data_IF_032901645552
#
_entry.id   IF_032901645552
#
_cell.length_a   1.000
_cell.length_b   1.000
_cell.length_c   1.000
_cell.angle_alpha   90.00
_cell.angle_beta   90.00
_cell.angle_gamma   90.00
#
_symmetry.space_group_name_H-M   'P 1'
#
loop_
_entity.id
_entity.type
_entity.pdbx_description
1 polymer ?
#
# COMPACT_ATOMS: atom_id res chain seq x y z
N UNK A 1 19.41 6.11 13.23
CA UNK A 1 18.38 4.99 12.12
C UNK A 1 16.93 5.13 11.94
N UNK A 2 16.75 5.16 10.75
CA UNK A 2 15.79 5.40 9.75
C UNK A 2 14.99 4.29 10.17
N UNK A 3 13.44 4.33 10.46
CA UNK A 3 12.71 2.62 10.58
C UNK A 3 12.40 2.42 9.83
N UNK A 4 11.66 0.90 9.83
CA UNK A 4 11.19 0.12 8.31
C UNK A 4 10.09 1.12 7.66
N UNK A 5 10.33 0.28 6.16
CA UNK A 5 9.17 0.70 5.05
C UNK A 5 8.61 -0.26 4.93
N UNK A 6 7.14 0.21 4.95
CA UNK A 6 5.89 -0.65 4.88
C UNK A 6 5.66 -0.63 3.54
N UNK A 7 5.55 -1.31 2.63
CA UNK A 7 4.85 -1.61 1.27
C UNK A 7 3.52 -2.16 1.48
N UNK A 8 2.17 -1.28 1.24
CA UNK A 8 1.19 -1.87 0.95
C UNK A 8 0.36 -2.07 0.18
N UNK A 9 -0.48 -2.75 0.07
CA UNK A 9 -1.63 -2.63 -0.92
C UNK A 9 -3.14 -3.14 -0.04
N UNK A 10 -4.14 -2.94 -0.88
CA UNK A 10 -5.38 -3.08 -0.13
C UNK A 10 -6.28 -3.54 -1.32
N UNK A 11 -6.80 -4.48 -0.80
CA UNK A 11 -8.37 -5.06 -2.02
C UNK A 11 -9.37 -4.59 -0.60
N UNK A 12 -10.59 -4.37 -1.60
CA UNK A 12 -11.98 -3.83 -0.87
C UNK A 12 -12.87 -3.98 -1.55
N UNK A 13 -14.02 -3.70 -0.94
CA UNK A 13 -15.53 -3.91 -1.72
C UNK A 13 -16.51 -2.43 -1.28
N UNK A 14 -16.75 -1.77 -2.38
CA UNK A 14 -18.11 -0.73 -2.14
C UNK A 14 -18.91 -0.68 -1.26
N UNK A 15 -19.10 0.23 -0.35
CA UNK A 15 -20.16 0.49 0.78
C UNK A 15 -21.58 1.11 0.09
N UNK A 16 -22.51 0.20 0.13
CA UNK A 16 -23.80 1.08 -1.11
C UNK A 16 -24.43 1.60 -0.55
N UNK A 17 -24.83 1.71 1.11
CA UNK A 17 -25.64 1.71 1.70
C UNK A 17 -25.11 3.94 1.49
N UNK A 18 -26.36 4.80 1.32
CA UNK A 18 -25.70 5.99 1.31
C UNK A 18 -25.85 6.61 2.71
N UNK A 19 -25.82 6.79 3.66
CA UNK A 19 -25.66 7.21 5.04
C UNK A 19 -24.20 6.59 5.71
N UNK A 20 -23.94 5.53 5.07
CA UNK A 20 -22.62 4.64 5.05
C UNK A 20 -21.55 5.48 4.40
N UNK A 21 -22.02 5.87 3.38
CA UNK A 21 -20.70 6.61 2.52
C UNK A 21 -20.51 7.50 2.70
N UNK A 22 -21.01 8.22 3.12
CA UNK A 22 -20.80 9.90 3.91
C UNK A 22 -19.46 9.55 4.64
N UNK A 23 -19.55 8.58 5.39
CA UNK A 23 -18.49 8.14 6.44
C UNK A 23 -16.83 7.53 5.74
N UNK A 24 -17.40 6.55 5.04
CA UNK A 24 -16.57 5.70 4.35
C UNK A 24 -16.92 4.76 2.74
N UNK A 25 -16.47 4.91 1.79
CA UNK A 25 -16.93 4.57 0.62
C UNK A 25 -16.87 3.13 0.58
N UNK A 26 -15.72 2.36 0.87
CA UNK A 26 -15.44 0.79 1.05
C UNK A 26 -14.88 0.32 2.45
N UNK A 27 -15.28 -1.35 1.93
CA UNK A 27 -14.50 -2.09 3.09
C UNK A 27 -13.40 -2.34 2.63
N UNK A 28 -12.43 -3.27 3.78
CA UNK A 28 -11.13 -3.94 3.31
C UNK A 28 -11.92 -5.46 3.15
N UNK A 29 -11.11 -6.00 2.18
CA UNK A 29 -10.98 -7.54 2.05
C UNK A 29 -10.08 -8.18 2.19
N UNK A 30 -8.80 -7.97 1.89
CA UNK A 30 -7.37 -7.67 1.84
C UNK A 30 -6.60 -6.82 2.22
N UNK A 31 -5.43 -7.04 3.26
CA UNK A 31 -4.18 -6.52 3.32
C UNK A 31 -3.12 -7.35 2.86
N UNK A 32 -2.32 -6.69 2.10
CA UNK A 32 -1.33 -7.35 2.10
C UNK A 32 0.44 -6.03 1.88
N UNK A 33 1.04 -6.36 2.71
CA UNK A 33 2.41 -5.94 2.91
C UNK A 33 3.56 -6.45 2.95
N UNK A 34 4.49 -5.67 2.22
CA UNK A 34 6.21 -6.20 2.61
C UNK A 34 6.89 -5.12 3.09
N UNK A 35 7.23 -5.63 4.50
CA UNK A 35 8.37 -4.87 5.59
C UNK A 35 10.12 -4.84 4.74
N UNK A 36 10.54 -3.54 4.56
CA UNK A 36 12.23 -3.66 4.00
C UNK A 36 12.92 -2.66 5.35
N UNK A 37 14.42 -2.94 4.84
CA UNK A 37 15.07 -2.29 5.68
C UNK A 37 15.55 -1.07 5.10
N UNK A 38 16.15 -0.48 5.11
CA UNK A 38 16.75 0.95 5.12
C UNK A 38 17.48 0.25 3.68
N UNK A 39 18.12 -0.75 3.16
CA UNK A 39 18.19 -1.18 1.62
C UNK A 39 17.90 -1.24 0.65
N UNK A 40 16.58 -1.17 1.45
CA UNK A 40 15.11 -2.10 0.11
C UNK A 40 15.02 -3.41 0.69
N UNK A 41 15.76 -4.25 1.43
CA UNK A 41 15.80 -6.12 1.89
C UNK A 41 14.62 -6.35 2.02
N UNK A 42 13.79 -7.16 1.54
CA UNK A 42 12.45 -7.64 1.94
C UNK A 42 13.12 -8.15 3.07
N UNK A 43 12.71 -8.00 4.45
CA UNK A 43 12.60 -8.85 5.87
C UNK A 43 11.34 -9.93 6.37
N UNK A 44 9.67 -9.25 6.03
CA UNK A 44 8.95 -9.91 6.16
C UNK A 44 7.92 -9.47 5.00
N UNK A 45 6.61 -10.34 5.03
CA UNK A 45 5.46 -10.37 4.47
C UNK A 45 4.41 -10.40 5.32
N UNK A 46 2.75 -9.61 4.81
CA UNK A 46 2.36 -10.03 5.69
C UNK A 46 0.93 -10.16 4.90
N UNK A 47 -0.32 -10.89 5.00
CA UNK A 47 -1.54 -11.27 4.80
C UNK A 47 -2.16 -11.48 5.76
N UNK A 48 -3.33 -10.78 5.29
CA UNK A 48 -4.86 -11.11 5.68
C UNK A 48 -6.08 -10.86 4.90
N UNK A 49 -6.81 -11.64 5.28
CA UNK A 49 -8.33 -11.31 4.71
C UNK A 49 -8.64 -10.55 5.72
N UNK A 50 -9.93 -9.53 5.35
CA UNK A 50 -10.91 -8.98 6.32
C UNK A 50 -12.51 -9.29 5.94
N UNK A 51 -12.95 -9.58 6.97
CA UNK A 51 -14.63 -9.76 7.05
C UNK A 51 -14.95 -8.35 7.02
N UNK A 52 -16.03 -7.70 5.95
CA UNK A 52 -16.66 -6.47 5.53
C UNK A 52 -17.85 -6.74 6.60
N UNK A 53 -18.12 -5.89 7.01
CA UNK A 53 -19.63 -5.50 8.31
C UNK A 53 -20.72 -5.60 7.66
N UNK A 54 -20.58 -4.36 6.98
CA UNK A 54 -21.82 -3.53 6.26
C UNK A 54 -22.27 -3.85 4.54
N UNK A 55 -20.83 -4.82 4.16
CA UNK A 55 -20.89 -4.88 2.74
C UNK A 55 -20.72 -6.17 2.58
N UNK A 56 -21.21 -6.90 1.43
CA UNK A 56 -21.18 -8.24 0.27
C UNK A 56 -19.68 -7.70 -0.64
N UNK A 57 -18.92 -8.64 -1.03
CA UNK A 57 -18.54 -8.86 -1.98
C UNK A 57 -19.18 -9.00 -3.24
N UNK A 58 -19.05 -7.86 -3.85
CA UNK A 58 -19.74 -7.42 -5.22
C UNK A 58 -19.09 -8.66 -6.31
N UNK A 59 -19.94 -9.27 -7.35
CA UNK A 59 -19.18 -10.26 -8.23
C UNK A 59 -18.21 -9.80 -8.83
N UNK A 60 -18.03 -8.30 -9.36
CA UNK A 60 -17.20 -7.58 -9.96
C UNK A 60 -15.70 -7.32 -9.29
N UNK A 61 -15.90 -7.55 -8.33
CA UNK A 61 -14.55 -7.34 -6.99
C UNK A 61 -14.28 -8.81 -7.01
N UNK A 62 -14.73 -9.91 -6.63
CA UNK A 62 -14.66 -11.68 -7.10
C UNK A 62 -14.16 -11.71 -8.21
N UNK A 63 -14.36 -11.04 -9.33
CA UNK A 63 -14.22 -11.03 -10.87
C UNK A 63 -12.52 -10.49 -11.00
N UNK A 64 -12.14 -9.45 -9.92
CA UNK A 64 -10.81 -8.71 -10.00
C UNK A 64 -9.81 -9.01 -9.27
N UNK A 65 -10.08 -9.80 -8.34
CA UNK A 65 -9.34 -9.93 -6.71
C UNK A 65 -9.67 -11.29 -6.53
N UNK A 66 -10.43 -12.35 -7.25
CA UNK A 66 -10.53 -13.86 -6.67
C UNK A 66 -10.85 -13.62 -5.56
N UNK A 67 -11.44 -12.70 -4.55
CA UNK A 67 -12.04 -12.73 -3.23
C UNK A 67 -13.37 -12.88 -3.45
N UNK A 68 -13.61 -13.98 -2.84
CA UNK A 68 -15.45 -14.55 -2.41
C UNK A 68 -15.65 -14.55 -0.58
N UNK A 69 -17.15 -14.20 -1.21
CA UNK A 69 -17.86 -14.39 -0.07
C UNK A 69 -17.54 -15.53 1.63
N UNK A 70 -17.11 -16.42 0.48
CA UNK A 70 -16.89 -17.61 1.69
C UNK A 70 -15.09 -17.67 1.77
N UNK A 71 -14.63 -16.82 0.94
CA UNK A 71 -12.70 -16.30 1.71
C UNK A 71 -12.93 -15.82 3.05
N UNK A 72 -14.08 -14.49 2.90
CA UNK A 72 -13.88 -13.87 4.08
C UNK A 72 -14.74 -14.18 5.54
N UNK A 73 -15.57 -15.00 4.92
CA UNK A 73 -17.04 -15.46 5.94
C UNK A 73 -16.14 -15.74 7.28
N UNK A 74 -14.84 -16.22 7.76
CA UNK A 74 -13.86 -17.21 8.36
C UNK A 74 -12.89 -15.53 8.86
N UNK A 75 -12.63 -14.84 8.22
CA UNK A 75 -11.39 -13.48 8.10
C UNK A 75 -11.93 -12.76 9.47
N UNK A 76 -10.43 -12.26 9.98
CA UNK A 76 -10.91 -11.76 10.78
C UNK A 76 -11.60 -10.35 10.94
N UNK A 77 -12.40 -9.42 11.94
CA UNK A 77 -12.90 -8.43 11.75
C UNK A 77 -12.17 -7.27 11.75
N UNK A 78 -12.16 -6.15 10.87
CA UNK A 78 -11.54 -4.91 11.13
C UNK A 78 -10.32 -4.67 11.64
N UNK A 79 -11.23 -4.81 13.34
CA UNK A 79 -10.48 -4.49 14.24
C UNK A 79 -9.14 -5.42 15.02
N UNK A 80 -9.48 -6.65 14.27
CA UNK A 80 -8.58 -8.04 14.94
C UNK A 80 -7.80 -7.82 13.72
N UNK A 81 -8.13 -7.68 12.49
CA UNK A 81 -6.74 -7.83 11.53
C UNK A 81 -6.05 -6.09 11.64
N UNK A 82 -6.23 -4.94 11.90
CA UNK A 82 -5.61 -3.59 12.39
C UNK A 82 -4.58 -4.06 12.93
N UNK A 83 -5.19 -4.98 14.11
CA UNK A 83 -4.59 -4.71 15.39
C UNK A 83 -3.00 -5.90 15.27
N UNK A 84 -3.17 -7.24 14.40
CA UNK A 84 -2.35 -8.26 14.10
C UNK A 84 -1.57 -7.41 12.99
N UNK A 85 -1.85 -6.24 12.00
CA UNK A 85 -0.95 -5.75 11.39
C UNK A 85 -0.24 -4.77 11.66
N UNK A 86 -0.75 -3.80 13.07
CA UNK A 86 0.30 -3.35 13.66
C UNK A 86 1.18 -3.77 14.56
N UNK A 87 0.89 -5.15 15.17
CA UNK A 87 1.35 -5.68 16.03
C UNK A 87 2.69 -6.21 15.08
N UNK A 88 2.73 -6.83 13.82
CA UNK A 88 3.37 -7.11 12.57
C UNK A 88 4.44 -6.00 12.46
N UNK A 89 4.03 -5.20 11.91
CA UNK A 89 4.41 -3.15 12.12
C UNK A 89 5.55 -3.28 12.74
N UNK A 90 5.50 -4.19 13.91
CA UNK A 90 6.31 -3.21 15.84
C UNK A 90 6.01 -2.09 16.00
N UNK A 91 6.39 -1.62 16.82
CA UNK A 91 6.34 -0.42 17.82
C UNK A 91 6.76 0.40 17.12
N UNK A 92 8.07 0.27 16.14
CA UNK A 92 8.65 1.39 15.56
C UNK A 92 7.96 2.64 14.93
N UNK A 93 7.87 3.48 15.77
CA UNK A 93 7.10 4.43 15.07
C UNK A 93 7.73 5.61 13.58
N UNK A 94 8.70 5.29 13.41
CA UNK A 94 9.58 5.53 12.26
C UNK A 94 9.46 4.83 11.00
N UNK A 95 8.78 3.72 11.64
CA UNK A 95 8.20 3.17 9.99
C UNK A 95 7.66 4.25 8.77
N UNK A 96 7.88 3.82 7.83
CA UNK A 96 7.28 4.35 6.40
C UNK A 96 5.83 4.03 5.95
N UNK A 97 4.93 4.62 5.45
CA UNK A 97 4.30 3.70 4.69
C UNK A 97 4.49 3.83 3.39
N UNK A 98 4.49 2.74 2.07
CA UNK A 98 4.67 3.23 0.63
C UNK A 98 3.38 2.46 -0.21
N UNK A 99 1.76 3.14 -0.76
CA UNK A 99 1.32 2.77 -1.33
C UNK A 99 1.78 3.41 -2.69
N UNK A 100 0.37 2.49 -3.33
CA UNK A 100 1.11 2.49 -5.16
C UNK A 100 0.06 4.11 -5.44
N UNK A 101 -0.74 3.95 -4.57
CA UNK A 101 -1.82 5.74 -4.73
C UNK A 101 -1.76 5.80 -3.26
N UNK A 102 -2.29 6.99 -3.34
CA UNK A 102 -2.91 7.61 -1.83
C UNK A 102 -4.74 6.71 -1.06
N UNK A 103 -5.03 6.15 -2.02
CA UNK A 103 -6.51 5.38 -1.86
C UNK A 103 -6.01 4.67 -0.69
N UNK A 104 -5.27 3.97 -0.52
CA UNK A 104 -5.21 2.84 0.47
C UNK A 104 -5.28 3.25 1.88
N UNK A 105 -4.44 4.52 2.27
CA UNK A 105 -4.54 5.54 3.45
C UNK A 105 -5.77 6.36 3.96
N UNK A 106 -6.54 6.72 2.90
CA UNK A 106 -8.02 6.54 3.10
C UNK A 106 -8.72 5.83 3.39
N UNK A 107 -8.56 4.61 2.72
CA UNK A 107 -9.51 3.48 2.74
C UNK A 107 -9.40 3.38 4.45
N UNK A 108 -8.52 3.19 5.01
CA UNK A 108 -7.87 2.58 5.99
C UNK A 108 -8.56 3.79 7.42
N UNK A 109 -7.96 4.60 7.31
CA UNK A 109 -8.71 5.92 7.74
C UNK A 109 -10.07 5.93 7.67
N UNK A 110 -11.28 5.82 7.00
CA UNK A 110 -12.72 6.13 6.68
C UNK A 110 -13.02 5.40 7.42
N UNK A 111 -12.77 3.72 7.13
CA UNK A 111 -13.06 2.59 7.71
C UNK A 111 -12.90 2.72 8.94
N UNK A 112 -11.59 2.81 10.04
CA UNK A 112 -11.46 2.96 10.99
C UNK A 112 -12.67 3.90 11.95
N UNK A 113 -13.29 5.45 11.15
CA UNK A 113 -14.03 6.12 11.71
C UNK A 113 -15.47 5.88 11.39
N UNK A 114 -15.87 4.79 10.34
CA UNK A 114 -16.65 4.43 10.26
C UNK A 114 -17.07 3.77 11.38
N UNK A 115 -16.12 2.54 11.76
CA UNK A 115 -16.01 1.50 12.83
C UNK A 115 -16.29 1.94 14.15
N UNK A 116 -15.84 3.51 14.34
CA UNK A 116 -15.57 3.71 15.73
C UNK A 116 -14.36 3.00 16.22
N UNK A 117 -13.34 2.59 15.25
CA UNK A 117 -11.95 2.26 16.14
C UNK A 117 -10.90 3.18 16.34
N UNK A 118 -10.15 3.22 17.10
CA UNK A 118 -9.17 3.69 17.42
C UNK A 118 -7.88 3.11 16.50
N UNK A 119 -6.97 3.90 15.72
CA UNK A 119 -5.64 3.18 15.27
C UNK A 119 -4.54 4.12 15.49
N UNK A 120 -3.51 2.80 16.04
CA UNK A 120 -2.06 3.95 15.75
C UNK A 120 -1.91 4.80 15.43
N UNK A 121 -1.37 6.08 16.14
CA UNK A 121 -0.79 7.34 15.61
C UNK A 121 0.05 6.83 14.35
N UNK A 122 1.11 5.62 14.06
CA UNK A 122 1.70 5.57 12.61
C UNK A 122 1.02 5.69 11.45
N UNK A 123 -0.49 5.19 11.48
CA UNK A 123 -1.79 4.98 10.43
C UNK A 123 -1.90 6.48 9.83
N UNK A 124 -1.55 7.81 10.70
CA UNK A 124 -2.14 9.29 10.71
C UNK A 124 -0.55 9.83 9.65
N UNK A 125 0.40 9.35 9.73
CA UNK A 125 1.71 9.86 9.47
C UNK A 125 2.83 9.64 8.61
N UNK A 126 3.39 10.14 7.70
CA UNK A 126 4.71 9.29 6.78
C UNK A 126 4.17 8.29 5.77
N UNK A 127 3.19 8.79 5.24
CA UNK A 127 2.90 7.84 3.86
C UNK A 127 3.62 8.64 2.47
N UNK A 128 4.03 7.66 1.59
CA UNK A 128 4.33 8.17 0.14
C UNK A 128 3.70 7.60 -0.58
N UNK A 129 2.79 8.55 -1.45
CA UNK A 129 2.64 7.71 -2.73
C UNK A 129 3.31 7.82 -3.63
N UNK A 130 3.98 6.62 -4.05
CA UNK A 130 4.86 6.29 -5.13
C UNK A 130 4.40 6.27 -6.72
N UNK A 131 3.02 6.39 -6.60
CA UNK A 131 2.61 6.81 -7.94
C UNK A 131 2.75 8.49 -8.66
N UNK A 132 2.57 9.60 -7.39
CA UNK A 132 3.17 10.64 -7.89
C UNK A 132 4.85 10.86 -8.08
N UNK A 133 5.19 9.83 -7.14
CA UNK A 133 6.78 10.01 -6.69
C UNK A 133 7.82 9.42 -8.70
N UNK A 134 6.92 8.22 -8.87
CA UNK A 134 7.20 7.75 -10.16
C UNK A 134 6.69 8.96 -11.38
N UNK A 135 5.78 9.37 -11.07
CA UNK A 135 5.43 10.32 -12.30
C UNK A 135 6.74 11.57 -12.19
N UNK A 136 6.67 11.97 -11.37
CA UNK A 136 8.08 13.32 -10.95
C UNK A 136 9.09 12.63 -11.29
N UNK A 137 9.42 11.49 -10.95
CA UNK A 137 11.11 11.48 -11.16
C UNK A 137 11.50 11.11 -12.96
N UNK A 138 10.15 10.38 -13.53
CA UNK A 138 10.27 10.04 -14.86
C UNK A 138 10.04 11.69 -15.69
N UNK A 139 9.32 12.24 -15.39
CA UNK A 139 8.61 13.07 -16.04
C UNK A 139 7.20 12.98 -17.11
N UNK A 140 6.54 11.85 -16.06
CA UNK A 140 5.37 11.55 -17.05
C UNK A 140 4.42 12.40 -17.12
N UNK A 141 3.43 13.08 -17.56
CA UNK A 141 2.77 14.02 -17.66
C UNK A 141 1.32 13.45 -16.88
N UNK A 142 0.89 11.91 -16.90
CA UNK A 142 0.12 11.63 -16.32
C UNK A 142 0.34 10.43 -15.21
N UNK A 143 -0.39 9.98 -14.41
CA UNK A 143 0.14 8.85 -13.53
C UNK A 143 -0.19 7.48 -14.31
N UNK A 144 -0.15 6.47 -13.68
CA UNK A 144 0.01 4.91 -14.43
C UNK A 144 -0.28 4.23 -13.76
N UNK A 145 -1.12 2.97 -13.55
CA UNK A 145 -1.49 1.68 -12.90
C UNK A 145 -0.45 1.27 -12.43
N UNK A 146 -0.31 0.46 -11.26
CA UNK A 146 0.99 -0.11 -10.97
C UNK A 146 1.85 -0.98 -12.14
N UNK A 147 1.39 -2.13 -13.21
CA UNK A 147 1.26 -3.04 -14.08
C UNK A 147 2.64 -1.82 -15.60
N UNK A 148 1.42 -1.00 -15.62
CA UNK A 148 2.21 -0.19 -16.81
C UNK A 148 3.19 0.93 -16.23
N UNK A 149 3.36 1.47 -14.80
CA UNK A 149 4.56 1.56 -14.41
C UNK A 149 5.91 0.68 -14.14
N UNK A 150 5.33 -0.93 -14.09
CA UNK A 150 6.36 -1.73 -13.74
C UNK A 150 7.00 -1.58 -15.53
N UNK A 151 6.10 -1.74 -16.25
CA UNK A 151 6.10 -2.15 -17.68
C UNK A 151 7.24 -0.77 -18.42
N UNK A 152 6.72 0.18 -17.56
CA UNK A 152 8.00 1.31 -17.94
C UNK A 152 9.01 1.52 -17.38
N UNK A 153 9.64 0.59 -16.58
CA UNK A 153 10.85 0.18 -15.77
C UNK A 153 11.45 -0.93 -16.38
N UNK A 154 10.59 -1.60 -17.42
CA UNK A 154 11.58 -3.04 -17.49
C UNK A 154 11.17 -4.16 -16.67
N UNK A 155 10.61 -3.82 -15.57
CA UNK A 155 10.76 -4.69 -14.73
C UNK A 155 9.10 -5.80 -14.39
N UNK A 156 9.13 -6.95 -14.68
CA UNK A 156 7.84 -7.77 -14.79
C UNK A 156 6.92 -7.89 -13.75
N UNK A 157 6.04 -7.79 -13.82
CA UNK A 157 4.47 -8.08 -12.78
C UNK A 157 4.55 -10.18 -12.48
N UNK A 158 5.05 -10.17 -10.85
CA UNK A 158 4.80 -11.23 -10.66
C UNK A 158 3.65 -11.45 -9.61
N UNK A 159 2.92 -12.61 -9.73
CA UNK A 159 1.59 -13.17 -9.07
C UNK A 159 0.83 -12.81 -9.95
N UNK A 160 -0.21 -12.34 -9.32
CA UNK A 160 -1.82 -12.47 -9.87
C UNK A 160 -2.06 -10.91 -9.72
N UNK A 161 -2.29 -9.77 -10.62
CA UNK A 161 -2.71 -8.61 -10.55
C UNK A 161 -3.85 -8.72 -9.87
N UNK A 162 -4.32 -7.86 -8.69
CA UNK A 162 -5.08 -7.37 -7.90
C UNK A 162 -5.40 -8.32 -6.24
N UNK A 163 -4.49 -8.72 -6.33
CA UNK A 163 -4.12 -9.56 -4.84
C UNK A 163 -3.19 -8.95 -4.20
N UNK A 164 -3.68 -8.63 -2.86
CA UNK A 164 -3.02 -7.29 -2.00
C UNK A 164 -1.43 -7.86 -2.02
N UNK A 165 -1.35 -8.64 -1.52
CA UNK A 165 -0.23 -9.17 -1.30
C UNK A 165 0.82 -9.33 -2.50
N UNK A 166 0.09 -9.20 -3.89
CA UNK A 166 1.50 -9.49 -5.33
C UNK A 166 1.59 -8.26 -5.52
N UNK A 167 0.45 -7.36 -5.20
CA UNK A 167 0.66 -5.86 -5.94
C UNK A 167 1.59 -5.18 -4.91
N UNK A 168 1.35 -5.05 -3.80
CA UNK A 168 2.68 -4.76 -2.28
C UNK A 168 3.95 -5.24 -2.68
N UNK A 169 4.21 -6.41 -3.16
CA UNK A 169 5.55 -7.05 -3.62
C UNK A 169 5.86 -5.83 -4.68
N UNK A 170 5.36 -6.18 -5.59
CA UNK A 170 5.42 -5.18 -6.91
C UNK A 170 5.67 -3.78 -7.13
N UNK A 171 4.91 -2.94 -6.08
CA UNK A 171 4.88 -1.95 -5.49
C UNK A 171 6.44 -1.97 -4.53
N UNK A 172 6.75 -2.64 -4.48
CA UNK A 172 8.20 -2.57 -3.73
C UNK A 172 9.29 -2.85 -4.26
N UNK A 173 9.06 -3.07 -5.58
CA UNK A 173 10.43 -3.32 -6.81
C UNK A 173 10.40 -2.02 -7.40
N UNK A 174 9.42 -1.29 -7.47
CA UNK A 174 9.37 0.16 -7.82
C UNK A 174 9.85 1.21 -6.77
N UNK A 175 9.30 0.77 -5.77
CA UNK A 175 10.46 1.97 -4.59
C UNK A 175 11.98 1.55 -4.61
N UNK A 176 12.17 0.27 -4.85
CA UNK A 176 13.66 -0.07 -4.81
C UNK A 176 14.47 0.65 -6.11
N UNK A 177 13.45 0.59 -7.15
CA UNK A 177 14.44 1.42 -8.79
C UNK A 177 14.17 2.84 -8.52
N UNK A 178 13.19 3.62 -7.39
CA UNK A 178 13.46 5.01 -7.80
C UNK A 178 14.20 5.36 -6.78
N UNK A 179 14.59 4.35 -5.35
CA UNK A 179 15.58 5.07 -4.42
C UNK A 179 17.01 5.03 -5.10
N UNK A 180 16.68 3.97 -5.96
CA UNK A 180 18.57 3.73 -6.55
C UNK A 180 18.31 4.71 -7.62
N UNK A 181 17.86 5.31 -8.24
CA UNK A 181 17.81 6.62 -9.26
C UNK A 181 17.81 7.94 -8.48
N UNK A 182 17.31 7.82 -7.25
CA UNK A 182 17.50 9.16 -6.58
C UNK A 182 18.68 9.30 -5.89
N UNK A 183 19.58 7.94 -5.37
CA UNK A 183 20.99 7.72 -5.13
C UNK A 183 22.05 8.50 -6.34
N UNK A 184 21.62 8.12 -7.49
CA UNK A 184 22.24 8.27 -8.47
C UNK A 184 22.21 9.89 -9.10
N UNK A 185 21.10 10.49 -9.04
CA UNK A 185 21.09 11.76 -9.03
C UNK A 185 21.59 12.70 -8.15
N UNK A 186 21.81 12.11 -6.63
CA UNK A 186 22.19 13.14 -5.47
C UNK A 186 23.99 12.69 -5.67
N UNK A 187 24.65 11.37 -6.50
CA UNK A 187 25.51 11.32 -6.38
C UNK A 187 26.23 12.34 -7.56
N UNK A 188 25.79 12.61 -8.80
CA UNK A 188 25.78 13.48 -9.99
C UNK A 188 25.86 14.80 -9.57
N UNK A 189 25.14 15.43 -8.84
CA UNK A 189 25.03 16.60 -8.22
C UNK A 189 25.95 16.75 -7.48
N UNK A 190 26.40 16.18 -6.04
CA UNK A 190 27.41 16.40 -5.64
C UNK A 190 28.90 16.48 -6.36
N UNK A 191 29.20 15.79 -7.32
CA UNK A 191 30.25 15.48 -7.78
C UNK A 191 30.56 17.09 -8.54
N UNK A 192 29.28 17.45 -9.61
CA UNK A 192 29.20 18.80 -10.13
C UNK A 192 29.41 20.40 -9.47
N UNK A 193 28.90 19.75 -7.82
CA UNK A 193 29.26 21.10 -6.82
C UNK A 193 30.40 20.81 -6.78
N UNK A 194 31.08 19.77 -6.36
CA UNK A 194 32.53 19.75 -5.75
C UNK A 194 33.36 19.77 -7.12
N UNK A 195 33.28 19.84 -8.51
CA UNK A 195 34.10 20.13 -9.61
C UNK A 195 33.96 22.17 -9.39
N UNK A 196 33.14 22.50 -8.95
CA UNK A 196 33.17 24.20 -9.42
C UNK A 196 33.91 25.19 -8.09
N UNK A 197 34.70 24.02 -7.17
CA UNK A 197 35.85 24.56 -6.18
C UNK A 197 37.45 24.34 -6.99
#
# INVERSE_FOLDING_TARGET
MQGNKIVLDLEFTPIRDPDLQAVARSEILEIGAVKLNEQNAVLEEFQTYVKPQYSRVLPRVTVLTGITEETVATAPSYAEAMANFTDWIGSDCRSRFYTWSNSDQNVILNEADLKEQSLHDMFYTHWVDLQRLHQRMYGFTRQMNLTNALGSMQIYFEGTEHGALADARNTAKILKRLSNLQDVRERIQQSHNNLRY
#
